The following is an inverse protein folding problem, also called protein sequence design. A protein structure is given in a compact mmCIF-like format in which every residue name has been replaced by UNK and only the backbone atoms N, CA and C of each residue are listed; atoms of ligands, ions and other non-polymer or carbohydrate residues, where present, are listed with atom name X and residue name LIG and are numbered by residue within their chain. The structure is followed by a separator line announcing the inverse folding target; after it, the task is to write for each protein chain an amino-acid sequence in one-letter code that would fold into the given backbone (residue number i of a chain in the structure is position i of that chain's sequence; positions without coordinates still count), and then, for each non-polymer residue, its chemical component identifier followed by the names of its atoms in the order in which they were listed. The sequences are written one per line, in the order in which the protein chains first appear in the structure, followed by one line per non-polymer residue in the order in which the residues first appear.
data_IF_406924974253
#
_entry.id   IF_406924974253
#
_cell.length_a   1.000
_cell.length_b   1.000
_cell.length_c   1.000
_cell.angle_alpha   90.00
_cell.angle_beta   90.00
_cell.angle_gamma   90.00
#
_symmetry.space_group_name_H-M   'P 1'
#
loop_
_entity.id
_entity.type
_entity.pdbx_description
1 polymer ?
#
# COMPACT_ATOMS: atom_id res chain seq x y z
N UNK A 1 -9.25 -42.78 -4.88
CA UNK A 1 -8.94 -41.46 -5.76
C UNK A 1 -7.25 -41.18 -5.37
N UNK A 2 -6.70 -41.23 -6.42
CA UNK A 2 -5.30 -40.95 -6.50
C UNK A 2 -5.32 -39.13 -6.25
N UNK A 3 -4.52 -39.16 -5.30
CA UNK A 3 -4.20 -37.32 -5.31
C UNK A 3 -2.80 -37.15 -6.04
N UNK A 4 -3.47 -36.57 -7.00
CA UNK A 4 -2.34 -35.98 -7.81
C UNK A 4 -1.79 -34.85 -7.47
N UNK A 5 -0.13 -35.34 -7.01
CA UNK A 5 0.42 -34.19 -6.29
C UNK A 5 0.11 -33.39 -7.65
N UNK A 6 -0.24 -31.95 -7.45
CA UNK A 6 0.29 -30.79 -8.43
C UNK A 6 1.60 -30.47 -8.25
N UNK A 7 2.56 -30.79 -8.72
CA UNK A 7 4.07 -30.09 -8.96
C UNK A 7 3.85 -28.43 -9.57
N UNK A 8 4.00 -28.07 -8.01
CA UNK A 8 4.18 -26.39 -7.99
C UNK A 8 5.23 -25.86 -9.06
N UNK A 9 4.38 -24.96 -10.05
CA UNK A 9 5.38 -24.39 -11.19
C UNK A 9 6.24 -23.99 -10.50
N UNK A 10 7.79 -23.64 -10.96
CA UNK A 10 8.66 -22.51 -10.57
C UNK A 10 8.15 -20.70 -10.54
N UNK A 11 7.78 -20.51 -9.31
CA UNK A 11 7.75 -19.10 -9.47
C UNK A 11 8.41 -18.56 -10.43
N UNK A 12 7.69 -17.19 -10.85
CA UNK A 12 8.36 -16.12 -12.12
C UNK A 12 9.38 -15.60 -11.91
N UNK A 13 10.22 -14.35 -12.63
CA UNK A 13 10.80 -13.43 -11.70
C UNK A 13 10.06 -12.55 -11.47
N UNK A 14 9.38 -12.07 -11.86
CA UNK A 14 7.88 -11.31 -11.61
C UNK A 14 7.70 -11.27 -10.07
N UNK A 15 6.74 -12.75 -9.60
CA UNK A 15 6.20 -13.36 -8.71
C UNK A 15 7.80 -12.81 -7.12
N UNK A 16 9.29 -13.29 -7.90
CA UNK A 16 10.28 -13.16 -6.96
C UNK A 16 10.59 -12.06 -6.45
N UNK A 17 10.41 -11.47 -7.50
CA UNK A 17 10.71 -9.46 -7.22
C UNK A 17 9.50 -8.80 -6.41
N UNK A 18 8.21 -9.46 -6.58
CA UNK A 18 7.03 -8.73 -5.88
C UNK A 18 7.19 -9.21 -4.17
N UNK A 19 7.42 -10.83 -4.17
CA UNK A 19 7.87 -11.17 -3.08
C UNK A 19 8.67 -10.34 -2.05
N UNK A 20 10.08 -9.60 -2.87
CA UNK A 20 10.98 -9.26 -2.00
C UNK A 20 10.42 -7.85 -1.79
N UNK A 21 9.55 -6.90 -2.50
CA UNK A 21 8.64 -5.55 -2.28
C UNK A 21 7.92 -5.83 -1.38
N UNK A 22 7.24 -6.72 -1.32
CA UNK A 22 6.58 -6.93 -0.27
C UNK A 22 6.99 -7.37 1.23
N UNK A 23 8.08 -7.97 1.21
CA UNK A 23 9.03 -8.39 2.79
C UNK A 23 9.30 -6.87 2.81
N UNK A 24 9.86 -5.85 2.19
CA UNK A 24 9.80 -3.97 2.02
C UNK A 24 8.87 -3.57 2.93
N UNK A 25 7.33 -4.07 2.37
CA UNK A 25 6.14 -2.97 2.89
C UNK A 25 6.19 -4.04 4.59
N UNK A 26 6.42 -5.09 5.00
CA UNK A 26 6.45 -5.51 5.98
C UNK A 26 7.37 -5.00 6.63
N UNK A 27 8.06 -4.68 6.44
CA UNK A 27 9.34 -4.20 7.07
C UNK A 27 9.09 -2.82 7.63
N UNK A 28 8.40 -2.01 6.80
CA UNK A 28 8.11 -1.07 7.10
C UNK A 28 6.54 -0.68 8.64
N UNK A 29 6.01 -2.10 8.36
CA UNK A 29 4.64 -2.25 8.93
C UNK A 29 5.48 -2.93 10.49
N UNK A 30 6.59 -3.51 10.60
CA UNK A 30 7.00 -3.97 11.75
C UNK A 30 7.84 -2.38 12.81
N UNK A 31 7.91 -1.14 12.17
CA UNK A 31 8.36 -0.09 12.80
C UNK A 31 7.42 0.10 13.41
N UNK A 32 6.22 -0.12 14.06
CA UNK A 32 5.05 -0.58 14.69
C UNK A 32 4.72 -0.64 15.19
N UNK A 33 4.84 -2.17 15.46
CA UNK A 33 4.43 -3.54 15.14
C UNK A 33 4.99 -4.19 16.44
N UNK A 34 6.55 -3.48 16.95
CA UNK A 34 6.66 -4.39 18.43
C UNK A 34 8.26 -4.50 18.00
N UNK A 35 9.09 -4.37 19.59
CA UNK A 35 9.95 -5.18 20.28
C UNK A 35 11.61 -4.69 20.84
N UNK A 36 11.75 -3.46 20.44
CA UNK A 36 12.93 -2.86 20.90
C UNK A 36 12.59 -1.26 21.42
N UNK A 37 13.20 -1.15 22.71
CA UNK A 37 13.46 0.43 23.22
C UNK A 37 13.66 1.82 22.19
N UNK A 38 13.05 1.81 21.37
CA UNK A 38 12.70 3.20 20.40
C UNK A 38 11.66 3.45 20.79
N UNK A 39 11.60 4.88 21.78
CA UNK A 39 10.36 5.64 22.06
C UNK A 39 9.47 5.92 20.62
N UNK A 40 8.85 4.71 19.92
CA UNK A 40 8.20 5.04 18.60
C UNK A 40 7.03 5.51 19.40
N UNK A 41 6.09 6.58 18.43
CA UNK A 41 4.97 7.07 18.62
C UNK A 41 3.42 5.59 18.58
N UNK A 42 2.21 6.27 19.80
CA UNK A 42 1.78 5.35 19.96
C UNK A 42 1.04 4.01 18.93
N UNK A 43 0.90 3.27 19.56
CA UNK A 43 -0.20 2.10 19.07
C UNK A 43 -0.75 2.20 17.71
N UNK A 44 -0.82 1.66 16.48
CA UNK A 44 -1.58 2.06 15.90
C UNK A 44 -3.24 1.26 16.49
N UNK A 45 -3.32 0.90 17.30
CA UNK A 45 -4.58 0.55 17.89
C UNK A 45 -5.57 1.87 17.95
N UNK A 46 -7.16 1.31 17.36
CA UNK A 46 -7.28 0.72 16.69
C UNK A 46 -7.64 0.06 15.09
N UNK A 47 -6.55 0.38 14.96
CA UNK A 47 -6.11 0.46 13.69
C UNK A 47 -5.26 -1.05 13.45
N UNK A 48 -5.30 -1.86 12.14
CA UNK A 48 -3.92 -2.80 11.99
C UNK A 48 -2.92 -2.60 11.48
N UNK A 49 -2.02 -3.38 11.97
CA UNK A 49 -0.85 -3.21 11.50
C UNK A 49 -0.33 -3.36 9.67
N UNK A 50 -0.16 -2.05 9.40
CA UNK A 50 -0.06 -2.60 8.12
C UNK A 50 1.05 -1.33 7.44
N UNK A 51 2.05 -1.89 6.42
CA UNK A 51 3.18 -1.04 5.80
C UNK A 51 2.46 -1.01 4.11
N UNK A 52 3.35 0.02 3.73
CA UNK A 52 3.03 0.21 2.18
C UNK A 52 4.42 0.44 0.98
N UNK A 53 5.01 -0.21 0.36
CA UNK A 53 5.73 0.20 -0.60
C UNK A 53 5.34 0.54 -2.15
N UNK A 54 5.66 1.54 -2.55
CA UNK A 54 5.33 2.64 -4.11
C UNK A 54 6.75 2.34 -4.54
N UNK A 55 6.82 1.57 -6.17
CA UNK A 55 8.05 1.29 -6.55
C UNK A 55 7.34 1.44 -8.04
N UNK A 56 8.68 2.03 -8.79
CA UNK A 56 8.58 2.09 -10.08
C UNK A 56 9.36 0.81 -10.95
N UNK A 57 8.43 0.05 -11.14
CA UNK A 57 9.05 -0.84 -12.16
C UNK A 57 10.47 -1.13 -12.99
N UNK A 58 9.96 0.33 -14.10
CA UNK A 58 10.52 0.52 -15.01
C UNK A 58 12.52 0.74 -14.54
N UNK A 59 12.61 1.08 -13.03
CA UNK A 59 14.04 1.65 -12.77
C UNK A 59 14.03 0.21 -11.28
N UNK A 60 12.99 -0.53 -10.80
CA UNK A 60 13.27 -0.82 -9.26
C UNK A 60 13.84 -0.06 -8.64
N UNK A 61 13.19 1.02 -8.66
CA UNK A 61 13.34 1.84 -7.28
C UNK A 61 12.09 2.09 -6.39
N UNK A 62 12.54 2.09 -5.20
CA UNK A 62 11.01 2.62 -4.26
C UNK A 62 11.29 4.68 -4.25
N UNK A 63 9.71 4.31 -4.48
CA UNK A 63 9.74 6.06 -4.67
C UNK A 63 9.01 6.67 -3.31
N UNK A 64 8.11 5.41 -2.50
CA UNK A 64 8.10 6.11 -1.16
C UNK A 64 7.91 4.91 -0.43
N UNK A 65 7.36 4.90 0.79
CA UNK A 65 7.25 4.14 2.13
C UNK A 65 6.28 4.81 2.94
N UNK A 66 5.66 3.84 3.66
CA UNK A 66 4.48 4.14 4.50
C UNK A 66 4.14 3.22 5.53
N UNK A 67 3.62 3.37 6.79
CA UNK A 67 3.32 2.76 7.54
C UNK A 67 1.65 3.47 8.31
N UNK A 68 1.11 2.37 8.99
CA UNK A 68 -0.03 2.71 9.77
C UNK A 68 0.08 2.89 10.81
N UNK A 69 -0.42 4.11 11.34
CA UNK A 69 -0.08 4.51 12.86
C UNK A 69 -1.65 4.63 13.43
N UNK A 70 -1.84 5.58 14.82
CA UNK A 70 -3.08 5.65 15.45
C UNK A 70 -3.79 6.72 14.59
N UNK A 71 -3.16 7.85 13.92
CA UNK A 71 -3.69 9.01 12.97
C UNK A 71 -3.65 8.59 11.80
N UNK A 72 -3.02 8.30 11.10
CA UNK A 72 -3.04 7.77 9.62
C UNK A 72 -2.70 6.40 9.37
N UNK A 73 -3.46 6.47 8.05
CA UNK A 73 -2.93 4.86 7.32
C UNK A 73 -1.65 4.77 6.21
N UNK A 74 -1.02 3.42 5.97
CA UNK A 74 -0.23 3.52 5.29
C UNK A 74 -0.20 3.82 4.21
N UNK A 75 -1.57 4.07 3.22
CA UNK A 75 -1.14 4.80 1.86
C UNK A 75 -1.46 6.28 1.59
N UNK A 76 -1.93 6.97 2.90
CA UNK A 76 -2.32 8.53 2.31
C UNK A 76 -0.51 8.54 2.59
N UNK A 77 -0.52 8.17 4.08
CA UNK A 77 1.30 8.33 3.92
C UNK A 77 2.68 7.98 3.43
N UNK A 78 2.18 6.96 2.16
CA UNK A 78 3.17 6.79 1.50
C UNK A 78 3.09 7.97 0.15
N UNK A 79 1.61 7.73 -0.13
CA UNK A 79 1.42 9.44 -1.01
C UNK A 79 2.06 10.59 -0.99
N UNK A 80 1.83 11.23 0.29
CA UNK A 80 2.63 11.85 0.91
C UNK A 80 4.16 11.91 0.66
N UNK A 81 4.83 11.00 1.13
CA UNK A 81 6.64 10.56 1.02
C UNK A 81 6.68 10.62 -0.52
N UNK A 82 6.01 10.60 -1.18
CA UNK A 82 6.34 10.39 -3.12
C UNK A 82 6.19 11.72 -3.03
N UNK A 83 5.77 12.49 -2.37
CA UNK A 83 5.21 14.18 -2.58
C UNK A 83 3.97 15.04 -3.43
N UNK A 84 3.00 13.64 -3.02
CA UNK A 84 1.66 13.68 -3.75
C UNK A 84 0.71 14.54 -2.75
N UNK A 85 0.02 15.59 -3.31
CA UNK A 85 -0.75 16.27 -2.33
C UNK A 85 -2.23 15.85 -2.70
N UNK A 86 -2.93 16.02 -1.67
CA UNK A 86 -4.32 15.20 -1.45
C UNK A 86 -5.16 16.19 -0.99
N UNK A 87 -6.06 16.30 -2.04
CA UNK A 87 -6.78 18.06 -1.53
C UNK A 87 -7.92 17.76 -1.39
N UNK A 88 -9.07 18.21 -0.51
CA UNK A 88 -10.42 18.20 -0.32
C UNK A 88 -11.17 19.29 -1.17
N UNK A 89 -11.64 18.58 -1.62
CA UNK A 89 -12.70 19.70 -3.04
C UNK A 89 -13.97 18.89 -3.33
N UNK A 90 -14.89 19.42 -3.57
CA UNK A 90 -15.89 19.01 -4.37
C UNK A 90 -15.81 17.92 -4.19
N UNK A 91 -14.80 17.06 -5.63
CA UNK A 91 -14.31 15.45 -5.71
C UNK A 91 -12.98 15.78 -5.16
N UNK A 92 -11.94 14.66 -4.72
CA UNK A 92 -10.92 14.73 -4.22
C UNK A 92 -10.22 14.83 -5.17
N UNK A 93 -9.18 15.71 -5.19
CA UNK A 93 -7.89 16.39 -6.27
C UNK A 93 -6.52 15.65 -5.45
N UNK A 94 -5.97 15.00 -6.50
CA UNK A 94 -4.52 14.61 -6.18
C UNK A 94 -3.77 15.53 -7.16
N UNK A 95 -2.68 16.32 -6.16
CA UNK A 95 -1.69 17.05 -6.91
C UNK A 95 -0.18 16.33 -6.89
N UNK A 96 0.33 16.25 -8.31
CA UNK A 96 1.53 16.02 -8.69
C UNK A 96 2.64 16.66 -8.30
N UNK A 97 4.16 16.75 -7.73
CA UNK A 97 5.17 17.61 -7.34
C UNK A 97 5.53 17.24 -9.17
N UNK A 98 5.41 16.74 -9.89
CA UNK A 98 6.07 16.71 -11.63
C UNK A 98 5.22 15.77 -12.31
N UNK A 99 5.20 16.06 -13.51
CA UNK A 99 4.60 15.62 -14.53
C UNK A 99 5.07 13.98 -15.05
N UNK A 100 6.64 13.64 -14.68
CA UNK A 100 7.25 13.02 -14.81
C UNK A 100 6.85 11.62 -14.04
N UNK A 101 6.39 12.44 -12.37
CA UNK A 101 5.76 11.05 -11.37
C UNK A 101 4.23 10.90 -11.55
N UNK A 102 3.74 11.57 -12.45
CA UNK A 102 2.19 11.23 -12.60
C UNK A 102 2.39 10.01 -13.91
N UNK A 103 3.16 10.39 -14.99
CA UNK A 103 3.60 8.99 -15.94
C UNK A 103 4.02 8.28 -15.47
N UNK A 104 5.38 7.98 -14.13
CA UNK A 104 5.23 7.11 -13.65
C UNK A 104 4.11 6.33 -12.74
N UNK A 105 3.89 7.25 -12.15
CA UNK A 105 2.34 6.03 -11.28
C UNK A 105 1.59 5.30 -12.19
N UNK A 106 0.94 6.18 -13.71
CA UNK A 106 -0.05 5.89 -14.57
C UNK A 106 0.73 4.41 -15.06
N UNK A 107 1.72 4.41 -15.61
CA UNK A 107 1.98 3.19 -16.40
C UNK A 107 3.75 2.24 -15.51
N UNK A 108 4.29 2.97 -14.50
CA UNK A 108 5.67 1.71 -14.32
C UNK A 108 5.13 1.71 -12.83
N UNK A 109 4.48 2.47 -11.98
CA UNK A 109 4.49 1.76 -10.20
C UNK A 109 3.62 0.71 -9.83
N UNK A 110 4.08 0.28 -9.09
CA UNK A 110 3.02 -0.73 -7.99
C UNK A 110 3.14 -0.31 -6.71
N UNK A 111 2.22 -0.48 -6.40
CA UNK A 111 2.16 -0.02 -4.59
C UNK A 111 1.74 -1.49 -4.04
N UNK A 112 2.60 -2.05 -3.24
CA UNK A 112 2.65 -3.52 -2.35
C UNK A 112 2.20 -2.88 -0.82
N UNK A 113 1.25 -3.17 -1.04
CA UNK A 113 0.63 -2.99 0.52
C UNK A 113 0.24 -4.72 1.28
N UNK A 114 0.70 -4.31 2.78
CA UNK A 114 1.28 -6.08 3.65
C UNK A 114 -0.86 -6.52 3.78
N UNK A 115 -1.46 -5.36 3.50
CA UNK A 115 -3.42 -5.48 4.36
C UNK A 115 -4.06 -5.14 3.06
N UNK A 116 -5.35 -5.77 3.00
CA UNK A 116 -5.94 -4.84 1.77
C UNK A 116 -6.56 -3.56 1.60
N UNK A 117 -6.42 -2.52 0.97
CA UNK A 117 -7.18 -1.25 1.16
C UNK A 117 -8.61 -1.24 1.46
N UNK A 118 -9.21 -0.31 2.57
CA UNK A 118 -10.55 -0.37 3.21
C UNK A 118 -11.43 0.22 2.20
N UNK A 119 -12.41 -0.13 1.37
CA UNK A 119 -13.27 0.77 0.45
C UNK A 119 -14.06 1.60 1.91
N UNK A 120 -13.90 1.65 2.85
CA UNK A 120 -14.56 2.67 3.49
C UNK A 120 -14.40 3.63 3.78
N UNK A 121 -15.08 5.04 3.76
CA UNK A 121 -14.82 5.78 3.89
C UNK A 121 -14.14 6.56 5.63
N UNK A 122 -13.17 6.91 5.80
CA UNK A 122 -12.47 7.26 6.62
C UNK A 122 -13.09 8.80 7.63
N UNK A 123 -13.90 8.76 7.95
CA UNK A 123 -14.83 9.89 8.03
C UNK A 123 -15.29 10.56 7.21
N UNK A 124 -15.27 12.22 7.31
CA UNK A 124 -15.82 12.97 6.19
C UNK A 124 -14.84 13.48 5.13
N UNK A 125 -13.83 13.86 5.39
CA UNK A 125 -12.34 14.49 5.34
C UNK A 125 -11.57 13.51 4.25
N UNK A 126 -11.45 12.23 4.39
CA UNK A 126 -10.61 12.18 3.55
C UNK A 126 -11.90 10.44 2.33
N UNK A 127 -11.45 10.17 1.04
CA UNK A 127 -11.85 8.82 0.70
C UNK A 127 -11.87 8.10 1.06
N UNK A 128 -12.19 6.85 0.88
CA UNK A 128 -11.66 5.55 0.99
C UNK A 128 -10.15 5.29 0.45
N UNK A 129 -9.88 4.32 0.95
CA UNK A 129 -7.91 4.07 0.39
C UNK A 129 -8.06 3.85 -0.37
N UNK A 130 -9.39 2.76 -0.89
CA UNK A 130 -9.01 2.36 -2.32
C UNK A 130 -9.72 3.41 -3.69
N UNK A 131 -10.47 4.49 -3.17
CA UNK A 131 -10.53 5.45 -4.22
C UNK A 131 -9.53 6.50 -3.90
N UNK A 132 -8.39 6.51 -3.46
CA UNK A 132 -7.53 7.39 -3.46
C UNK A 132 -6.43 6.82 -4.06
N UNK A 133 -5.95 5.47 -4.23
CA UNK A 133 -5.02 4.58 -4.85
C UNK A 133 -5.94 4.88 -6.44
N UNK A 134 -7.27 4.73 -6.62
CA UNK A 134 -7.73 5.05 -8.42
C UNK A 134 -7.33 6.35 -8.60
N UNK A 135 -7.70 7.58 -7.65
CA UNK A 135 -7.41 8.51 -8.01
C UNK A 135 -6.11 9.18 -8.19
N UNK A 136 -5.32 8.50 -7.31
CA UNK A 136 -3.62 9.00 -7.81
C UNK A 136 -3.19 8.10 -8.82
N UNK A 137 -3.79 7.07 -9.35
CA UNK A 137 -3.76 6.39 -10.94
C UNK A 137 -2.58 5.40 -10.71
N UNK A 138 -2.76 5.10 -9.81
CA UNK A 138 -1.70 3.55 -9.32
C UNK A 138 -1.82 2.51 -10.66
N UNK A 139 -1.01 2.22 -10.93
CA UNK A 139 -0.77 1.11 -12.43
C UNK A 139 -1.68 0.11 -11.77
N UNK A 140 -0.92 -0.46 -10.85
CA UNK A 140 -0.81 -1.75 -10.17
C UNK A 140 -0.81 -1.72 -8.63
N UNK A 141 -1.31 -2.79 -7.94
CA UNK A 141 -1.89 -2.82 -6.88
C UNK A 141 -1.21 -4.44 -6.28
N UNK A 142 -0.35 -4.50 -5.16
CA UNK A 142 -0.44 -6.50 -4.74
C UNK A 142 -0.45 -6.22 -3.44
N UNK A 143 -0.95 -6.96 -3.02
CA UNK A 143 -1.53 -7.22 -1.41
C UNK A 143 -0.97 -8.07 -1.26
N UNK A 144 -0.81 -7.92 0.09
CA UNK A 144 0.25 -9.37 0.70
C UNK A 144 -1.30 -9.64 1.58
N UNK A 145 -2.24 -9.71 2.35
CA UNK A 145 -3.17 -10.23 2.93
C UNK A 145 -4.37 -9.40 2.94
N UNK A 146 -5.59 -10.42 2.29
CA UNK A 146 -6.81 -10.04 2.27
C UNK A 146 -7.46 -9.31 3.94
N UNK A 147 -8.53 -8.06 3.63
CA UNK A 147 -9.40 -7.80 5.06
C UNK A 147 -9.65 -9.08 5.75
N UNK A 148 -9.74 -9.79 6.89
CA UNK A 148 -9.85 -10.53 7.65
C UNK A 148 -11.62 -10.62 7.98
N UNK A 149 -12.30 -9.40 7.73
CA UNK A 149 -13.93 -9.06 7.92
C UNK A 149 -14.43 -9.08 6.39
N UNK A 150 -15.03 -9.76 6.29
CA UNK A 150 -15.99 -10.25 5.02
C UNK A 150 -16.37 -9.12 4.36
N UNK A 151 -17.13 -8.11 5.14
CA UNK A 151 -17.74 -7.54 4.91
C UNK A 151 -16.81 -5.78 4.27
N UNK A 152 -16.01 -5.44 5.20
CA UNK A 152 -14.90 -4.81 4.40
C UNK A 152 -13.63 -5.03 3.21
N UNK A 153 -13.50 -6.25 2.73
CA UNK A 153 -13.52 -6.77 1.41
C UNK A 153 -13.74 -6.25 0.06
N UNK A 154 -12.71 -5.63 -0.73
CA UNK A 154 -12.62 -4.46 -1.56
C UNK A 154 -13.65 -5.65 -2.24
N UNK A 155 -15.18 -5.12 -3.17
CA UNK A 155 -15.68 -6.03 -3.65
C UNK A 155 -15.62 -5.29 -5.47
#
# INVERSE_FOLDING_TARGET
GELQEEEAAEPSEQDKRDAEYMLEAIDEAKLIGGGSEREGPMSPFPRPIAGAVLVNHKTNRILARGYSDCLEDCVPKCLTDAGLTVTPLREWAIGYPTRELQDVLHNDATLYLTLEPSAERNGSLMPSITRLIEDAGIHRVVVGAMDPIPELQSK
#
